data_IF_143099788085
#
_entry.id   IF_143099788085
#
_cell.length_a   1.000
_cell.length_b   1.000
_cell.length_c   1.000
_cell.angle_alpha   90.00
_cell.angle_beta   90.00
_cell.angle_gamma   90.00
#
_symmetry.space_group_name_H-M   'P 1'
#
loop_
_entity.id
_entity.type
_entity.pdbx_description
1 polymer ?
#
# COMPACT_ATOMS: atom_id res chain seq x y z
N UNK A 1 22.49 -9.39 -4.59
CA UNK A 1 21.30 -8.92 -5.05
C UNK A 1 20.21 -9.48 -3.87
N UNK A 2 20.36 -11.11 -3.86
CA UNK A 2 19.19 -11.33 -2.45
C UNK A 2 18.75 -10.63 -0.99
N UNK A 3 20.09 -9.71 -0.72
CA UNK A 3 19.78 -9.14 0.78
C UNK A 3 19.72 -7.77 0.15
N UNK A 4 19.44 -6.86 -0.98
CA UNK A 4 19.18 -5.89 -1.22
C UNK A 4 17.74 -5.41 -1.46
N UNK A 5 17.25 -7.08 -2.06
CA UNK A 5 15.81 -6.74 -2.30
C UNK A 5 14.88 -7.61 -1.08
N UNK A 6 15.59 -8.31 0.08
CA UNK A 6 15.01 -8.41 0.99
C UNK A 6 14.96 -7.10 1.74
N UNK A 7 15.97 -6.20 1.89
CA UNK A 7 15.80 -4.52 2.56
C UNK A 7 14.73 -4.29 2.25
N UNK A 8 14.89 -3.89 0.47
CA UNK A 8 13.37 -3.48 0.52
C UNK A 8 12.29 -4.11 0.62
N UNK A 9 12.14 -5.10 0.35
CA UNK A 9 11.25 -5.72 0.84
C UNK A 9 10.51 -5.45 2.16
N UNK A 10 11.62 -5.64 2.68
CA UNK A 10 11.18 -5.47 4.52
C UNK A 10 10.83 -3.93 4.77
N UNK A 11 11.65 -3.19 4.05
CA UNK A 11 11.10 -1.52 4.25
C UNK A 11 9.88 -1.19 3.95
N UNK A 12 9.00 -1.91 2.85
CA UNK A 12 8.01 -1.81 1.88
C UNK A 12 7.08 -2.17 2.94
N UNK A 13 7.23 -3.44 2.97
CA UNK A 13 6.25 -4.48 4.08
C UNK A 13 6.27 -3.62 5.47
N UNK A 14 6.82 -3.21 6.37
CA UNK A 14 6.88 -2.15 7.41
C UNK A 14 5.99 -1.39 7.05
N UNK A 15 6.52 -0.70 6.35
CA UNK A 15 5.81 0.84 5.82
C UNK A 15 4.01 0.71 5.94
N UNK A 16 3.43 -0.27 5.49
CA UNK A 16 2.29 -1.08 5.07
C UNK A 16 1.66 -1.82 6.08
N UNK A 17 2.24 -2.16 6.81
CA UNK A 17 1.92 -2.61 8.01
C UNK A 17 1.76 -1.57 9.18
N UNK A 18 2.69 -0.87 8.87
CA UNK A 18 2.71 0.75 9.75
C UNK A 18 1.23 1.33 9.53
N UNK A 19 0.96 1.54 8.37
CA UNK A 19 0.30 2.38 7.56
C UNK A 19 -0.91 2.06 7.83
N UNK A 20 -1.70 0.32 7.84
CA UNK A 20 -2.59 -0.31 8.25
C UNK A 20 -2.59 -0.06 9.61
N UNK A 21 -2.03 -0.15 10.49
CA UNK A 21 -2.19 0.10 12.20
C UNK A 21 -2.30 1.54 12.54
N UNK A 22 -2.08 2.16 11.55
CA UNK A 22 -2.47 3.79 12.19
C UNK A 22 -4.36 3.73 11.78
N UNK A 23 -4.33 3.32 10.87
CA UNK A 23 -6.10 2.87 10.63
C UNK A 23 -6.75 2.59 11.33
N UNK A 24 -6.53 1.83 12.20
CA UNK A 24 -7.19 0.90 12.92
C UNK A 24 -7.32 1.77 14.57
N UNK A 25 -6.11 2.10 14.99
CA UNK A 25 -5.14 2.50 16.36
C UNK A 25 -4.97 4.07 15.82
N UNK A 26 -5.36 4.71 15.04
CA UNK A 26 -5.14 6.42 14.88
C UNK A 26 -4.12 6.97 15.88
N UNK A 27 -2.99 6.30 15.72
CA UNK A 27 -1.95 6.82 16.74
C UNK A 27 -1.16 7.86 16.09
N UNK A 28 -0.66 8.57 14.52
CA UNK A 28 -0.35 9.43 13.87
C UNK A 28 -1.61 10.59 14.21
N UNK A 29 -0.60 11.49 14.17
CA UNK A 29 -1.65 12.75 14.43
C UNK A 29 -2.22 13.24 12.59
N UNK A 30 -3.33 13.40 12.57
CA UNK A 30 -3.82 13.76 11.26
C UNK A 30 -3.09 15.67 10.75
N UNK A 31 -2.46 15.15 9.40
CA UNK A 31 -2.17 16.20 8.94
C UNK A 31 -2.97 17.52 8.72
N UNK A 32 -2.44 18.74 8.97
CA UNK A 32 -3.95 19.60 8.31
C UNK A 32 -4.00 19.19 7.37
N UNK A 33 -5.99 19.19 7.02
CA UNK A 33 -6.02 18.68 5.65
C UNK A 33 -6.75 20.58 5.33
N UNK A 34 -6.93 20.33 4.12
CA UNK A 34 -8.15 21.46 3.09
C UNK A 34 -9.44 20.93 3.72
N UNK A 35 -10.29 22.01 3.54
CA UNK A 35 -11.57 21.41 3.44
C UNK A 35 -12.11 20.54 2.65
N UNK A 36 -11.90 20.87 1.28
CA UNK A 36 -11.67 19.37 0.64
C UNK A 36 -11.69 18.16 0.61
N UNK A 37 -10.19 18.17 1.13
CA UNK A 37 -9.66 16.73 1.96
C UNK A 37 -10.38 16.16 2.84
N UNK A 38 -11.12 16.86 4.01
CA UNK A 38 -11.92 17.07 4.93
C UNK A 38 -12.80 16.51 4.58
N UNK A 39 -13.76 16.75 3.08
CA UNK A 39 -15.11 16.38 2.64
C UNK A 39 -14.83 14.73 2.10
N UNK A 40 -13.77 14.59 1.90
CA UNK A 40 -13.13 13.15 1.05
C UNK A 40 -13.07 11.97 2.32
N UNK A 41 -12.24 12.00 3.22
CA UNK A 41 -12.20 11.76 4.44
C UNK A 41 -13.27 11.51 4.85
N UNK A 42 -13.85 11.92 5.30
CA UNK A 42 -15.70 12.48 6.10
C UNK A 42 -16.24 10.75 5.52
N UNK A 43 -16.60 11.20 3.83
CA UNK A 43 -17.20 9.91 2.58
C UNK A 43 -16.41 8.57 2.42
N UNK A 44 -15.48 8.66 2.87
CA UNK A 44 -14.41 7.35 3.69
C UNK A 44 -14.64 6.99 4.78
N UNK A 45 -15.03 7.55 5.98
CA UNK A 45 -15.35 7.42 7.33
C UNK A 45 -16.79 6.42 7.01
N UNK A 46 -18.16 7.29 6.14
CA UNK A 46 -19.21 6.94 5.98
C UNK A 46 -19.66 5.53 5.80
N UNK A 47 -18.55 5.01 4.89
CA UNK A 47 -18.98 3.47 4.42
C UNK A 47 -18.43 2.83 5.51
N UNK A 48 -18.29 2.89 6.85
CA UNK A 48 -17.80 1.75 8.08
C UNK A 48 -16.81 0.32 7.42
N UNK A 49 -17.24 0.18 5.93
CA UNK A 49 -15.96 -1.34 6.11
C UNK A 49 -14.67 -0.78 5.28
N UNK A 50 -14.92 0.45 5.14
CA UNK A 50 -14.01 0.77 3.78
C UNK A 50 -12.17 0.69 3.92
N UNK A 51 -12.41 1.93 5.02
CA UNK A 51 -10.89 1.95 6.24
C UNK A 51 -10.55 0.80 6.58
N UNK A 52 -11.20 -0.11 7.39
CA UNK A 52 -11.01 -1.43 7.98
C UNK A 52 -10.40 -2.52 6.56
N UNK A 53 -11.30 -2.76 6.17
CA UNK A 53 -10.91 -3.20 4.53
C UNK A 53 -9.72 -2.81 4.04
N UNK A 54 -8.98 -1.35 3.78
CA UNK A 54 -7.79 -1.15 3.40
C UNK A 54 -6.57 -1.19 4.40
N UNK A 55 -6.91 -0.73 5.43
CA UNK A 55 -6.39 -1.63 6.61
C UNK A 55 -5.59 -2.73 6.53
N UNK A 56 -6.73 -3.38 6.82
CA UNK A 56 -6.04 -4.87 6.73
C UNK A 56 -5.66 -5.83 5.72
N UNK A 57 -6.10 -5.15 4.30
CA UNK A 57 -5.36 -5.33 3.33
C UNK A 57 -3.75 -5.26 3.37
N UNK A 58 -3.51 -4.08 3.48
CA UNK A 58 -2.06 -3.51 3.96
C UNK A 58 -1.22 -4.02 4.59
N UNK A 59 -1.97 -4.47 5.51
CA UNK A 59 -1.37 -5.55 7.35
C UNK A 59 -0.90 -6.39 6.44
N UNK A 60 -2.01 -7.27 5.98
CA UNK A 60 -2.15 -8.80 5.58
C UNK A 60 -0.67 -8.62 4.23
N UNK A 61 -0.71 -7.69 3.43
CA UNK A 61 -0.58 -7.53 2.24
C UNK A 61 1.10 -7.16 2.44
N UNK A 62 1.38 -6.35 3.62
CA UNK A 62 2.52 -5.70 4.26
C UNK A 62 3.57 -7.26 4.70
N UNK A 63 3.12 -7.50 5.41
CA UNK A 63 3.70 -8.74 5.87
C UNK A 63 3.89 -10.11 4.79
N UNK A 64 2.94 -10.45 4.13
CA UNK A 64 3.25 -11.57 3.13
C UNK A 64 4.49 -10.83 1.82
N UNK A 65 4.98 -9.75 1.90
CA UNK A 65 5.45 -8.96 0.74
C UNK A 65 7.03 -9.36 1.22
N UNK A 66 7.20 -9.04 3.45
CA UNK A 66 8.62 -9.16 3.49
C UNK A 66 9.15 -10.80 3.35
N UNK A 67 8.29 -11.62 3.30
CA UNK A 67 9.08 -13.17 3.12
C UNK A 67 9.14 -13.58 1.69
N UNK A 68 10.18 -13.99 1.06
CA UNK A 68 10.23 -14.44 -0.31
C UNK A 68 9.91 -15.42 -0.64
N UNK A 69 9.30 -16.43 -0.12
CA UNK A 69 8.25 -17.00 -0.43
C UNK A 69 7.05 -16.75 -1.06
N UNK A 70 6.07 -15.86 0.00
CA UNK A 70 4.79 -15.51 0.32
C UNK A 70 4.53 -13.80 -0.49
N UNK A 71 5.96 -13.25 -0.92
CA UNK A 71 6.16 -11.83 -1.52
C UNK A 71 5.12 -11.56 -2.72
N UNK A 72 5.20 -12.97 -3.12
CA UNK A 72 4.34 -12.70 -4.55
C UNK A 72 2.75 -12.22 -4.42
N UNK A 73 2.23 -13.41 -3.35
CA UNK A 73 1.08 -13.18 -2.80
C UNK A 73 0.66 -11.74 -2.06
N UNK A 74 2.03 -11.10 -1.83
CA UNK A 74 1.50 -9.94 -0.52
C UNK A 74 1.87 -8.77 -2.23
N UNK A 75 2.38 -8.45 -2.82
CA UNK A 75 2.28 -7.97 -3.94
C UNK A 75 1.04 -8.11 -4.90
N UNK A 76 0.31 -8.77 -4.80
CA UNK A 76 -0.89 -8.74 -5.66
C UNK A 76 -1.85 -8.27 -4.59
N UNK A 77 -1.83 -8.62 -3.50
CA UNK A 77 -2.43 -7.69 -2.11
C UNK A 77 -2.73 -6.40 -1.86
N UNK A 78 -1.69 -6.13 -2.06
CA UNK A 78 -1.24 -4.54 -1.95
C UNK A 78 -1.68 -3.77 -3.36
N UNK A 79 -1.67 -4.34 -4.34
CA UNK A 79 -1.62 -4.19 -5.71
C UNK A 79 -2.55 -3.09 -5.94
N UNK A 80 -4.21 -3.51 -6.03
CA UNK A 80 -5.27 -2.69 -5.29
C UNK A 80 -5.59 -1.49 -5.04
N UNK A 81 -4.77 -1.82 -3.85
CA UNK A 81 -4.86 -0.71 -2.75
C UNK A 81 -3.57 0.55 -2.97
N UNK A 82 -2.71 0.14 -3.71
CA UNK A 82 -1.41 0.91 -4.17
C UNK A 82 -2.27 1.87 -5.30
N UNK A 83 -2.98 1.28 -6.35
CA UNK A 83 -3.72 2.25 -7.36
C UNK A 83 -4.68 2.87 -6.92
N UNK A 84 -5.10 2.63 -5.53
CA UNK A 84 -5.99 3.40 -5.46
C UNK A 84 -5.71 4.74 -4.33
N UNK A 85 -4.34 4.51 -4.16
CA UNK A 85 -3.40 5.38 -3.21
C UNK A 85 -2.37 6.38 -4.39
N UNK A 86 -2.29 5.56 -5.16
CA UNK A 86 -1.75 6.70 -6.24
C UNK A 86 -2.79 7.21 -6.98
N UNK A 87 -4.30 6.84 -7.17
CA UNK A 87 -5.20 7.67 -8.18
C UNK A 87 -5.49 8.74 -7.43
N UNK A 88 -5.55 8.29 -5.14
CA UNK A 88 -6.19 9.85 -4.87
C UNK A 88 -5.08 10.54 -4.41
N UNK A 89 -3.81 10.56 -4.45
CA UNK A 89 -2.57 11.67 -4.40
C UNK A 89 -2.47 12.27 -5.78
N UNK A 90 -3.02 11.68 -7.30
CA UNK A 90 -2.59 12.61 -8.38
C UNK A 90 -4.17 13.15 -8.60
N UNK A 91 -5.16 12.77 -8.43
CA UNK A 91 -6.45 13.71 -8.37
C UNK A 91 -7.00 14.23 -7.18
N UNK A 92 -6.49 13.87 -6.04
CA UNK A 92 -7.03 14.54 -4.96
C UNK A 92 -6.47 15.10 -3.93
N UNK A 93 -5.02 14.51 -3.68
CA UNK A 93 -4.27 14.67 -2.51
C UNK A 93 -2.89 15.07 -3.58
N UNK A 94 -2.87 16.20 -3.97
CA UNK A 94 -1.66 16.81 -5.01
C UNK A 94 -0.37 17.07 -4.38
N UNK A 95 -0.14 16.92 -3.51
CA UNK A 95 1.08 17.09 -2.71
C UNK A 95 2.05 16.77 -3.32
N UNK A 96 3.31 17.19 -4.05
CA UNK A 96 4.33 16.80 -4.39
C UNK A 96 5.09 15.52 -3.25
N UNK A 97 4.98 15.51 -2.27
CA UNK A 97 5.51 14.81 -1.45
C UNK A 97 4.91 13.68 -1.66
N UNK A 98 3.37 13.58 -1.22
CA UNK A 98 2.58 12.77 -1.45
C UNK A 98 2.68 11.76 -3.07
N UNK A 99 2.85 12.21 -4.13
CA UNK A 99 2.83 11.91 -5.12
C UNK A 99 4.31 11.13 -5.47
N UNK A 100 5.09 11.65 -5.46
CA UNK A 100 6.61 10.92 -5.14
C UNK A 100 6.53 9.51 -4.60
N UNK A 101 6.50 9.37 -3.50
CA UNK A 101 5.66 8.66 -2.59
C UNK A 101 5.21 7.68 -2.94
N UNK A 102 3.74 7.89 -3.48
CA UNK A 102 3.37 7.13 -4.13
C UNK A 102 3.57 6.09 -5.21
N UNK A 103 4.38 7.02 -6.22
CA UNK A 103 5.04 6.62 -7.59
C UNK A 103 5.85 5.56 -7.34
N UNK A 104 6.81 5.55 -6.28
CA UNK A 104 8.24 5.44 -5.93
C UNK A 104 7.31 3.89 -5.08
N UNK A 105 6.53 3.80 -4.61
CA UNK A 105 6.32 2.27 -4.11
C UNK A 105 5.05 1.80 -4.70
N UNK A 106 4.50 2.47 -5.79
CA UNK A 106 3.91 1.70 -6.89
C UNK A 106 5.16 0.66 -8.19
N UNK A 107 6.13 1.69 -8.37
CA UNK A 107 7.19 0.87 -8.70
C UNK A 107 8.00 -0.23 -8.11
N UNK A 108 7.69 -0.03 -7.11
CA UNK A 108 8.52 -1.18 -6.25
C UNK A 108 7.68 -1.84 -6.10
N UNK A 109 6.40 -1.90 -6.17
CA UNK A 109 5.56 -3.05 -6.33
C UNK A 109 5.32 -3.65 -7.52
N UNK A 110 4.99 -3.04 -8.31
CA UNK A 110 5.10 -3.48 -10.16
C UNK A 110 6.52 -4.43 -10.57
N UNK A 111 7.72 -3.78 -9.58
CA UNK A 111 8.95 -4.45 -10.00
C UNK A 111 8.56 -5.68 -9.32
N UNK A 112 8.55 -6.14 -8.01
CA UNK A 112 8.02 -6.87 -7.52
C UNK A 112 7.21 -8.23 -8.08
N UNK A 113 6.15 -7.26 -8.75
CA UNK A 113 5.17 -8.57 -9.43
C UNK A 113 6.37 -8.81 -10.91
N UNK A 114 6.82 -8.54 -11.32
CA UNK A 114 7.60 -8.71 -12.27
C UNK A 114 8.65 -9.50 -12.11
N UNK A 115 9.53 -9.40 -11.39
CA UNK A 115 10.25 -10.49 -10.87
C UNK A 115 10.19 -12.01 -10.09
N UNK A 116 8.99 -11.98 -9.13
CA UNK A 116 7.78 -13.13 -9.48
C UNK A 116 7.18 -13.66 -10.24
N UNK A 117 7.25 -13.31 -11.78
CA UNK A 117 5.92 -13.85 -12.56
C UNK A 117 6.12 -14.96 -12.66
N UNK A 118 6.96 -16.23 -12.54
CA UNK A 118 7.61 -16.98 -13.08
C UNK A 118 6.26 -18.09 -11.79
N UNK A 119 5.94 -17.60 -10.96
CA UNK A 119 5.48 -17.92 -9.29
C UNK A 119 3.83 -17.94 -10.05
N UNK A 120 3.23 -16.54 -10.91
CA UNK A 120 1.95 -16.47 -11.34
C UNK A 120 1.76 -17.44 -12.36
N UNK A 121 2.62 -17.72 -13.08
CA UNK A 121 2.14 -18.25 -14.05
C UNK A 121 1.30 -19.64 -14.25
N UNK A 122 1.68 -20.30 -12.51
CA UNK A 122 0.48 -21.69 -12.31
C UNK A 122 -0.55 -21.26 -11.87
N UNK A 123 -0.87 -19.85 -11.73
CA UNK A 123 -2.15 -19.13 -11.27
C UNK A 123 -3.01 -19.41 -12.24
N UNK A 124 -2.53 -18.84 -13.67
CA UNK A 124 -2.83 -18.54 -14.99
C UNK A 124 -3.07 -19.71 -15.99
N UNK A 125 -2.40 -20.50 -15.85
CA UNK A 125 -2.03 -21.74 -16.42
C UNK A 125 -1.82 -22.81 -15.68
#
# INVERSE_FOLDING_TARGET
>A
MKIVKFILSLLFGLMFINAGLDKFFHYNPMPKLTDDQMKVYAAFGEIGWLMPLVGAAEIIGGLLFIFPKTRALGAIIILPVMVGILLHNLCRDQSQTGIIISVVLFLINLWMIIDNKEKYKTLVS
#
